data_IF_930641730546
#
_entry.id   IF_930641730546
#
_cell.length_a   1.000
_cell.length_b   1.000
_cell.length_c   1.000
_cell.angle_alpha   90.00
_cell.angle_beta   90.00
_cell.angle_gamma   90.00
#
_symmetry.space_group_name_H-M   'P 1'
#
loop_
_entity.id
_entity.type
_entity.pdbx_description
1 polymer ?
#
# COMPACT_ATOMS: atom_id res chain seq x y z
N UNK A 1 19.81 16.51 -13.15
CA UNK A 1 19.79 16.37 -14.23
C UNK A 1 19.41 15.29 -14.63
N UNK A 2 18.75 14.37 -14.35
CA UNK A 2 18.23 12.80 -15.03
C UNK A 2 16.71 12.72 -15.55
N UNK A 3 16.18 14.13 -14.21
CA UNK A 3 14.50 14.31 -14.39
C UNK A 3 14.47 15.29 -15.55
N UNK A 4 15.49 16.31 -15.79
CA UNK A 4 15.06 17.31 -16.59
C UNK A 4 15.31 16.85 -18.23
N UNK A 5 16.25 16.03 -18.57
CA UNK A 5 16.29 15.40 -19.84
C UNK A 5 15.25 14.27 -20.00
N UNK A 6 14.48 13.38 -18.70
CA UNK A 6 12.98 12.66 -18.87
C UNK A 6 12.28 13.22 -19.00
N UNK A 7 12.01 14.66 -18.44
CA UNK A 7 10.81 15.50 -18.92
C UNK A 7 11.12 16.09 -20.11
N UNK A 8 12.27 16.97 -20.48
CA UNK A 8 12.41 17.70 -22.05
C UNK A 8 12.15 16.14 -22.87
N UNK A 9 12.52 14.96 -22.58
CA UNK A 9 12.57 13.48 -23.83
C UNK A 9 10.82 13.28 -24.16
N UNK A 10 9.67 13.67 -23.35
CA UNK A 10 8.88 13.02 -23.45
C UNK A 10 7.85 13.82 -24.80
N UNK A 11 7.80 14.92 -24.60
CA UNK A 11 7.14 16.29 -25.65
C UNK A 11 8.31 17.63 -26.15
N UNK A 12 9.81 17.27 -25.80
CA UNK A 12 10.15 18.05 -26.51
C UNK A 12 10.09 19.59 -26.31
N UNK A 13 9.86 19.68 -25.05
CA UNK A 13 9.08 21.15 -24.92
C UNK A 13 9.57 21.76 -23.41
N UNK A 14 10.31 22.76 -23.88
CA UNK A 14 10.69 23.40 -22.30
C UNK A 14 9.85 23.99 -21.22
N UNK A 15 8.14 23.78 -22.04
CA UNK A 15 7.02 24.39 -20.70
C UNK A 15 7.66 23.12 -19.66
N UNK A 16 7.49 21.80 -20.10
CA UNK A 16 7.34 20.67 -19.52
C UNK A 16 8.63 20.73 -18.31
N UNK A 17 9.81 21.12 -18.59
CA UNK A 17 10.97 21.88 -18.03
C UNK A 17 10.47 22.31 -16.93
N UNK A 18 9.46 23.33 -16.86
CA UNK A 18 8.97 24.81 -15.95
C UNK A 18 8.15 24.05 -15.24
N UNK A 19 7.46 23.20 -15.72
CA UNK A 19 6.16 22.51 -15.14
C UNK A 19 6.69 21.36 -14.38
N UNK A 20 8.44 20.48 -14.21
CA UNK A 20 8.78 19.62 -13.75
C UNK A 20 9.30 20.74 -12.17
N UNK A 21 10.08 21.42 -12.73
CA UNK A 21 10.69 22.58 -12.01
C UNK A 21 9.33 22.97 -10.30
N UNK A 22 8.53 23.36 -10.97
CA UNK A 22 7.27 23.81 -10.00
C UNK A 22 7.10 22.19 -9.26
N UNK A 23 6.76 21.05 -10.24
CA UNK A 23 6.01 19.72 -9.09
C UNK A 23 7.24 19.99 -7.98
N UNK A 24 8.40 20.05 -8.57
CA UNK A 24 9.58 19.30 -7.96
C UNK A 24 9.21 20.88 -6.65
N UNK A 25 9.41 22.18 -6.58
CA UNK A 25 9.16 22.81 -5.28
C UNK A 25 7.58 22.42 -4.46
N UNK A 26 6.86 22.00 -5.36
CA UNK A 26 5.69 21.37 -4.28
C UNK A 26 6.04 20.25 -3.59
N UNK A 27 6.88 19.17 -4.30
CA UNK A 27 7.25 18.03 -3.52
C UNK A 27 8.15 18.68 -2.35
N UNK A 28 8.91 19.62 -2.67
CA UNK A 28 9.79 19.77 -1.58
C UNK A 28 8.85 20.72 -0.43
N UNK A 29 7.80 21.45 -1.11
CA UNK A 29 7.11 22.11 0.43
C UNK A 29 6.26 20.77 1.06
N UNK A 30 5.65 19.76 0.57
CA UNK A 30 5.05 18.87 1.12
C UNK A 30 6.13 17.92 1.79
N UNK A 31 7.17 17.61 1.71
CA UNK A 31 8.12 16.90 2.52
C UNK A 31 8.25 17.77 3.56
N UNK A 32 8.79 19.00 4.00
CA UNK A 32 8.71 20.12 5.10
C UNK A 32 7.51 19.66 5.87
N UNK A 33 6.04 19.50 5.08
CA UNK A 33 5.41 18.74 6.01
C UNK A 33 4.64 17.77 7.00
N UNK A 34 5.78 16.68 6.05
CA UNK A 34 6.11 15.37 6.65
C UNK A 34 4.95 14.77 5.66
N UNK A 35 4.43 14.86 4.76
CA UNK A 35 3.63 14.27 3.82
C UNK A 35 4.93 13.28 3.04
N UNK A 36 4.62 12.11 2.97
CA UNK A 36 5.80 11.80 2.23
C UNK A 36 5.40 11.65 0.72
N UNK A 37 6.01 12.52 -0.27
CA UNK A 37 5.63 12.13 -1.43
C UNK A 37 5.53 11.50 -2.72
N UNK A 38 6.51 10.22 -2.24
CA UNK A 38 6.49 9.22 -3.25
C UNK A 38 5.36 8.25 -3.03
N UNK A 39 4.22 8.14 -1.95
CA UNK A 39 3.36 7.46 -1.70
C UNK A 39 1.83 8.74 -2.30
N UNK A 40 2.19 9.72 -2.64
CA UNK A 40 1.38 10.61 -2.72
C UNK A 40 0.93 10.20 -4.56
N UNK A 41 2.21 10.72 -4.87
CA UNK A 41 3.01 10.33 -6.29
C UNK A 41 2.29 8.86 -6.84
N UNK A 42 2.68 7.49 -5.62
CA UNK A 42 2.05 6.46 -6.34
C UNK A 42 0.37 6.06 -6.32
N UNK A 43 -0.09 6.75 -5.23
CA UNK A 43 -1.59 7.40 -5.19
C UNK A 43 -2.57 7.86 -6.61
N UNK A 44 -1.44 8.97 -6.79
CA UNK A 44 -2.12 9.75 -8.60
C UNK A 44 -2.18 9.02 -9.57
N UNK A 45 -0.72 7.52 -9.54
CA UNK A 45 -0.78 6.82 -10.46
C UNK A 45 -1.80 5.48 -10.70
N UNK A 46 -1.55 4.79 -9.30
CA UNK A 46 -2.13 3.77 -9.43
C UNK A 46 -4.25 3.89 -9.27
N UNK A 47 -4.25 5.03 -9.24
CA UNK A 47 -5.94 5.54 -9.16
C UNK A 47 -6.16 5.27 -10.47
N UNK A 48 -6.18 6.12 -11.39
CA UNK A 48 -5.94 6.26 -13.13
C UNK A 48 -6.23 4.53 -12.81
N UNK A 49 -5.11 3.93 -12.44
CA UNK A 49 -5.33 2.05 -13.01
C UNK A 49 -5.89 1.47 -12.26
N UNK A 50 -6.31 2.23 -11.00
CA UNK A 50 -7.58 1.12 -10.37
C UNK A 50 -9.23 1.14 -10.80
N UNK A 51 -8.82 3.18 -11.14
CA UNK A 51 -10.67 3.37 -11.87
C UNK A 51 -10.70 2.50 -13.25
N UNK A 52 -10.14 2.59 -14.31
CA UNK A 52 -9.78 2.02 -15.13
C UNK A 52 -10.31 0.66 -15.46
N UNK A 53 -9.25 -0.26 -14.18
CA UNK A 53 -9.88 -1.70 -14.10
C UNK A 53 -10.88 -1.38 -13.46
N UNK A 54 -11.67 -0.91 -12.52
CA UNK A 54 -12.78 -1.27 -11.73
C UNK A 54 -13.91 -1.17 -12.98
N UNK A 55 -14.03 -0.31 -13.70
CA UNK A 55 -14.85 0.32 -14.95
C UNK A 55 -15.35 -0.80 -16.20
N UNK A 56 -13.28 -1.18 -16.13
CA UNK A 56 -13.39 -1.84 -16.93
C UNK A 56 -13.87 -3.90 -16.39
N UNK A 57 -13.79 -3.73 -15.60
CA UNK A 57 -14.68 -4.69 -14.68
C UNK A 57 -15.76 -5.07 -14.39
N UNK A 58 -16.23 -3.75 -14.00
CA UNK A 58 -17.66 -3.77 -14.10
C UNK A 58 -18.31 -3.81 -15.18
N UNK A 59 -18.44 -3.41 -16.37
CA UNK A 59 -18.94 -3.44 -17.89
C UNK A 59 -18.58 -5.51 -18.39
N UNK A 60 -17.08 -5.60 -17.94
CA UNK A 60 -17.61 -7.04 -18.13
C UNK A 60 -18.34 -7.83 -17.39
N UNK A 61 -19.05 -7.33 -16.16
CA UNK A 61 -19.64 -7.84 -15.31
C UNK A 61 -21.19 -7.54 -15.04
N UNK A 62 -21.36 -6.62 -16.22
CA UNK A 62 -23.15 -6.43 -16.55
C UNK A 62 -23.67 -5.91 -15.43
N UNK A 63 -22.88 -5.22 -14.78
CA UNK A 63 -23.49 -4.52 -13.59
C UNK A 63 -23.90 -5.78 -12.26
N UNK A 64 -23.91 -6.94 -12.29
CA UNK A 64 -23.69 -7.87 -11.50
C UNK A 64 -22.22 -8.42 -10.27
N UNK A 65 -22.50 -7.04 -8.79
CA UNK A 65 -21.40 -7.82 -8.50
C UNK A 65 -21.12 -9.31 -7.66
N UNK A 66 -22.37 -10.16 -8.31
CA UNK A 66 -21.68 -11.98 -8.07
C UNK A 66 -21.14 -12.75 -8.86
N UNK A 67 -20.82 -11.17 -9.89
CA UNK A 67 -19.65 -11.90 -11.10
C UNK A 67 -18.49 -12.04 -10.49
N UNK A 68 -18.21 -11.53 -9.41
CA UNK A 68 -16.90 -11.67 -8.80
C UNK A 68 -16.76 -12.85 -8.10
N UNK A 69 -17.79 -13.86 -7.05
CA UNK A 69 -18.02 -14.83 -7.11
C UNK A 69 -17.79 -16.11 -8.27
N UNK A 70 -18.34 -15.63 -9.51
CA UNK A 70 -18.04 -16.79 -10.12
C UNK A 70 -16.79 -16.69 -10.90
N UNK A 71 -16.16 -15.64 -10.85
CA UNK A 71 -14.59 -15.72 -11.49
C UNK A 71 -13.78 -16.67 -10.02
N UNK A 72 -13.35 -17.78 -9.72
CA UNK A 72 -12.80 -18.41 -9.15
C UNK A 72 -11.48 -18.01 -8.86
N UNK A 73 -10.87 -17.22 -9.37
CA UNK A 73 -9.57 -16.49 -9.52
C UNK A 73 -9.46 -15.38 -8.28
N UNK A 74 -10.44 -14.58 -8.79
CA UNK A 74 -10.85 -13.47 -7.79
C UNK A 74 -11.60 -13.40 -6.87
N UNK A 75 -12.02 -14.98 -6.35
CA UNK A 75 -12.52 -15.44 -4.86
C UNK A 75 -11.21 -15.66 -4.54
N UNK A 76 -10.24 -17.04 -5.16
CA UNK A 76 -8.74 -17.34 -4.53
C UNK A 76 -8.10 -16.32 -3.87
N UNK A 77 -7.77 -14.91 -4.74
CA UNK A 77 -6.83 -13.98 -4.50
C UNK A 77 -7.31 -13.19 -3.41
N UNK A 78 -9.28 -12.87 -2.78
CA UNK A 78 -9.60 -11.90 -2.23
C UNK A 78 -9.50 -13.02 -0.82
N UNK A 79 -9.09 -13.91 -0.90
CA UNK A 79 -9.19 -15.16 0.10
C UNK A 79 -7.70 -14.88 0.78
N UNK A 80 -7.13 -15.18 0.11
CA UNK A 80 -5.36 -14.90 0.38
C UNK A 80 -5.29 -13.81 1.21
N UNK A 81 -5.84 -12.72 0.53
CA UNK A 81 -5.86 -11.28 0.59
C UNK A 81 -6.09 -10.82 1.71
N UNK A 82 -7.46 -11.53 2.39
CA UNK A 82 -7.98 -11.71 3.56
C UNK A 82 -7.01 -12.23 4.72
N UNK A 83 -6.54 -13.65 4.21
CA UNK A 83 -5.75 -14.54 5.20
C UNK A 83 -4.46 -13.77 5.56
N UNK A 84 -4.00 -13.01 4.46
CA UNK A 84 -2.82 -12.19 5.38
C UNK A 84 -3.00 -10.98 5.95
N UNK A 85 -4.16 -10.39 5.71
CA UNK A 85 -4.63 -9.48 6.58
C UNK A 85 -4.89 -10.01 7.75
N UNK A 86 -5.67 -11.14 7.95
CA UNK A 86 -5.95 -11.51 9.18
C UNK A 86 -4.51 -11.97 9.96
N UNK A 87 -3.78 -12.60 9.30
CA UNK A 87 -2.28 -12.98 9.85
C UNK A 87 -1.47 -11.99 10.06
N UNK A 88 -1.33 -10.88 10.00
CA UNK A 88 -0.94 -9.67 10.00
C UNK A 88 -1.45 -9.04 11.32
N UNK A 89 -2.83 -9.07 11.18
CA UNK A 89 -3.37 -8.39 12.81
C UNK A 89 -3.19 -9.55 13.63
N UNK A 90 -3.68 -10.99 13.78
CA UNK A 90 -4.04 -12.07 14.08
C UNK A 90 -2.54 -12.52 15.32
N UNK A 91 -1.45 -11.88 14.48
CA UNK A 91 -0.15 -12.53 14.90
C UNK A 91 0.50 -11.64 15.78
N UNK A 92 0.06 -10.46 16.32
CA UNK A 92 0.62 -9.46 16.95
C UNK A 92 -0.35 -9.09 17.97
N UNK A 93 -1.65 -9.81 17.91
CA UNK A 93 -2.94 -9.83 18.96
C UNK A 93 -2.31 -11.01 19.76
N UNK A 94 -2.20 -12.17 19.40
CA UNK A 94 -1.53 -13.90 19.61
C UNK A 94 -0.36 -13.42 20.22
N UNK A 95 0.86 -12.55 19.70
CA UNK A 95 2.08 -12.37 20.30
C UNK A 95 1.86 -11.59 21.64
N UNK A 96 1.00 -10.48 21.57
CA UNK A 96 0.87 -9.26 22.94
C UNK A 96 0.08 -10.47 24.13
N UNK A 97 -0.65 -11.62 23.97
CA UNK A 97 -1.17 -12.45 24.88
C UNK A 97 -0.08 -13.66 24.98
N UNK A 98 0.53 -14.29 24.15
CA UNK A 98 1.98 -15.22 24.49
C UNK A 98 2.56 -14.63 25.07
N UNK A 99 3.23 -12.82 25.11
CA UNK A 99 4.28 -12.43 25.99
C UNK A 99 3.70 -11.92 27.15
N UNK A 100 1.98 -11.97 27.92
CA UNK A 100 1.50 -11.93 28.71
C UNK A 100 1.92 -13.16 29.89
N UNK A 101 2.28 -14.46 29.27
CA UNK A 101 2.03 -15.68 30.03
C UNK A 101 3.60 -15.98 30.15
N UNK A 102 4.61 -15.05 29.84
CA UNK A 102 6.24 -15.08 30.32
C UNK A 102 6.27 -14.13 31.18
N UNK A 103 5.34 -13.96 32.04
CA UNK A 103 5.57 -13.08 33.35
C UNK A 103 4.90 -14.15 34.58
N UNK A 104 5.20 -15.20 34.63
CA UNK A 104 5.29 -15.35 36.06
C UNK A 104 6.26 -15.86 36.67
N UNK A 105 6.91 -15.76 37.58
CA UNK A 105 8.24 -15.84 38.49
C UNK A 105 8.03 -17.10 38.76
N UNK A 106 9.39 -17.84 38.46
CA UNK A 106 10.20 -19.05 38.70
C UNK A 106 10.77 -18.78 40.66
N UNK A 107 9.73 -18.34 41.52
CA UNK A 107 9.88 -18.44 43.03
C UNK A 107 10.98 -18.89 42.98
N UNK A 108 11.81 -18.65 43.94
CA UNK A 108 12.36 -18.96 45.56
C UNK A 108 12.34 -20.84 45.36
N UNK A 109 12.95 -21.66 45.33
CA UNK A 109 13.13 -22.57 46.41
C UNK A 109 14.09 -23.59 45.45
N UNK A 110 15.50 -23.39 45.75
CA UNK A 110 16.53 -24.63 46.03
C UNK A 110 17.42 -24.26 46.59
N UNK A 111 17.51 -24.32 47.93
CA UNK A 111 18.13 -24.49 49.23
C UNK A 111 18.74 -25.98 49.12
N UNK A 112 19.95 -26.06 49.52
CA UNK A 112 20.34 -27.55 49.28
C UNK A 112 20.84 -27.46 47.68
N UNK A 113 22.19 -28.04 47.24
CA UNK A 113 23.21 -28.78 48.01
C UNK A 113 24.15 -27.87 48.18
#
# INVERSE_FOLDING_TARGET
MACIVGSFAINNTVFDVGVMMGMGLVGWFMEENGFPVAPAILGIVLGDMVETNFVTTMIKAKGDLFAFFGRPIAAALGVVTILVWLSQVLLPLLRRYRKGLRFYPSKDREARF
#
